data_IF_407953431659
#
_entry.id   IF_407953431659
#
_cell.length_a   1.000
_cell.length_b   1.000
_cell.length_c   1.000
_cell.angle_alpha   90.00
_cell.angle_beta   90.00
_cell.angle_gamma   90.00
#
_symmetry.space_group_name_H-M   'P 1'
#
loop_
_entity.id
_entity.type
_entity.pdbx_description
1 polymer ?
#
# COMPACT_ATOMS: atom_id res chain seq x y z
N UNK A 1 55.59 -3.33 23.93
CA UNK A 1 54.07 -4.20 23.33
C UNK A 1 53.40 -3.39 23.09
N UNK A 2 53.09 -2.79 22.11
CA UNK A 2 52.07 -2.17 21.34
C UNK A 2 50.38 -2.79 20.67
N UNK A 3 49.59 -2.69 21.91
CA UNK A 3 48.24 -3.38 21.52
C UNK A 3 47.62 -2.82 20.50
N UNK A 4 47.96 -3.09 19.09
CA UNK A 4 46.89 -2.62 17.87
C UNK A 4 45.16 -2.71 18.35
N UNK A 5 44.72 -2.28 18.76
CA UNK A 5 43.02 -2.15 19.03
C UNK A 5 42.63 -2.12 17.41
N UNK A 6 42.09 -3.11 16.86
CA UNK A 6 41.64 -3.45 15.61
C UNK A 6 39.66 -2.88 16.03
N UNK A 7 39.54 -1.88 16.00
CA UNK A 7 38.55 -1.21 15.79
C UNK A 7 37.60 -2.00 14.83
N UNK A 8 36.87 -2.99 15.04
CA UNK A 8 36.05 -3.55 13.77
C UNK A 8 34.86 -2.69 13.31
N UNK A 9 35.04 -1.77 12.34
CA UNK A 9 33.56 -0.49 12.03
C UNK A 9 32.78 -1.88 11.04
N UNK A 10 31.38 -2.41 11.99
CA UNK A 10 30.58 -2.90 11.49
C UNK A 10 29.78 -2.02 10.38
N UNK A 11 30.20 -1.76 8.80
CA UNK A 11 29.54 -1.49 8.70
C UNK A 11 27.66 -2.00 8.21
N UNK A 12 27.07 -1.49 9.31
CA UNK A 12 25.30 -1.75 8.95
C UNK A 12 24.93 -0.90 7.28
N UNK A 13 25.45 -1.48 6.25
CA UNK A 13 24.99 -1.62 5.59
C UNK A 13 23.34 -1.19 4.59
N UNK A 14 22.69 -0.41 5.59
CA UNK A 14 20.95 -0.45 5.43
C UNK A 14 20.90 -0.61 3.78
N UNK A 15 20.11 -1.75 3.37
CA UNK A 15 19.81 -2.04 1.80
C UNK A 15 18.36 -0.73 2.09
N UNK A 16 18.66 -0.07 1.50
CA UNK A 16 17.88 0.90 0.89
C UNK A 16 16.95 -0.11 0.09
N UNK A 17 15.88 -0.99 -0.26
CA UNK A 17 15.73 -1.67 -1.18
C UNK A 17 14.52 -0.39 -1.95
N UNK A 18 15.00 -0.36 -3.09
CA UNK A 18 13.94 0.36 -3.91
C UNK A 18 12.52 -0.47 -4.47
N UNK A 19 11.23 -0.24 -3.89
CA UNK A 19 10.42 -0.84 -4.08
C UNK A 19 10.28 -0.99 -6.06
N UNK A 20 10.03 -2.78 -6.41
CA UNK A 20 9.68 -2.63 -7.48
C UNK A 20 8.51 -2.22 -8.11
N UNK A 21 8.07 -1.79 -9.16
CA UNK A 21 7.15 -1.58 -9.68
C UNK A 21 6.75 -2.45 -11.40
N UNK A 22 5.76 -2.88 -11.05
CA UNK A 22 4.83 -3.58 -12.32
C UNK A 22 4.95 -2.57 -13.14
N UNK A 23 5.48 -2.41 -14.53
CA UNK A 23 5.27 -1.65 -15.42
C UNK A 23 4.17 -1.50 -16.22
N UNK A 24 3.34 -2.95 -15.94
CA UNK A 24 1.92 -2.73 -16.92
C UNK A 24 1.11 -2.42 -15.95
N UNK A 25 0.70 -2.48 -14.62
CA UNK A 25 -0.08 -2.42 -13.61
C UNK A 25 -0.08 -1.09 -12.60
N UNK A 26 1.51 -1.06 -12.79
CA UNK A 26 1.97 0.25 -11.79
C UNK A 26 1.79 -0.54 -9.86
N UNK A 27 1.58 -1.47 -9.81
CA UNK A 27 1.29 -2.09 -8.64
C UNK A 27 3.25 -2.28 -7.96
N UNK A 28 3.32 -2.56 -6.65
CA UNK A 28 4.16 -2.48 -5.99
C UNK A 28 4.29 -3.96 -5.92
N UNK A 29 6.00 -4.95 -6.92
CA UNK A 29 5.87 -5.79 -6.52
C UNK A 29 6.49 -6.28 -5.22
N UNK A 30 5.48 -7.21 -5.00
CA UNK A 30 5.37 -7.50 -2.98
C UNK A 30 5.02 -8.53 -3.20
N UNK A 31 4.75 -9.70 -1.96
CA UNK A 31 4.18 -10.87 -1.38
C UNK A 31 3.15 -10.69 -1.93
N UNK A 32 2.02 -11.27 -2.83
CA UNK A 32 0.23 -10.82 -2.65
C UNK A 32 0.66 -9.81 -3.99
N UNK A 33 1.42 -9.83 -4.78
CA UNK A 33 1.28 -8.94 -5.85
C UNK A 33 0.61 -9.45 -7.05
N UNK A 34 0.44 -11.10 -7.51
CA UNK A 34 0.28 -11.83 -8.64
C UNK A 34 -1.38 -11.63 -7.92
N UNK A 35 -1.67 -12.45 -6.93
CA UNK A 35 -2.99 -12.41 -6.55
C UNK A 35 -4.19 -11.47 -6.95
N UNK A 36 -2.98 -9.93 -6.58
CA UNK A 36 -3.81 -8.47 -6.96
C UNK A 36 -3.61 -8.32 -7.91
N UNK A 37 -3.01 -8.32 -8.75
CA UNK A 37 -3.05 -7.94 -10.15
C UNK A 37 -3.82 -9.30 -10.90
N UNK A 38 -4.05 -10.32 -11.00
CA UNK A 38 -5.23 -11.49 -11.28
C UNK A 38 -6.45 -11.23 -11.00
N UNK A 39 -6.88 -10.02 -9.80
CA UNK A 39 -8.13 -10.03 -9.45
C UNK A 39 -8.49 -8.74 -9.71
N UNK A 40 -7.81 -7.58 -9.67
CA UNK A 40 -8.16 -6.73 -9.41
C UNK A 40 -7.85 -5.87 -10.75
N UNK A 41 -6.98 -6.26 -11.97
CA UNK A 41 -6.93 -5.56 -13.21
C UNK A 41 -7.41 -5.79 -13.89
N UNK A 42 -8.64 -7.05 -13.88
CA UNK A 42 -9.71 -7.50 -15.26
C UNK A 42 -10.48 -6.59 -15.83
N UNK A 43 -10.91 -5.44 -14.38
CA UNK A 43 -12.14 -4.57 -15.34
C UNK A 43 -11.73 -3.57 -15.52
N UNK A 44 -10.79 -2.58 -14.65
CA UNK A 44 -10.01 -1.45 -15.08
C UNK A 44 -8.61 -1.37 -14.12
N UNK A 45 -8.29 -0.65 -14.61
CA UNK A 45 -6.89 -0.38 -14.79
C UNK A 45 -6.19 0.00 -13.49
N UNK A 46 -5.21 -0.51 -12.26
CA UNK A 46 -4.72 -0.76 -11.26
C UNK A 46 -4.62 0.88 -10.57
N UNK A 47 -4.70 1.88 -11.40
CA UNK A 47 -4.44 3.31 -11.36
C UNK A 47 -5.23 3.67 -9.81
N UNK A 48 -6.46 3.34 -9.59
CA UNK A 48 -7.96 3.04 -8.25
C UNK A 48 -6.58 2.74 -7.16
N UNK A 49 -6.27 2.00 -7.15
CA UNK A 49 -5.06 1.15 -6.16
C UNK A 49 -3.58 1.91 -5.48
N UNK A 50 -2.94 2.46 -6.82
CA UNK A 50 -1.71 2.83 -6.59
C UNK A 50 -1.97 4.10 -6.41
N UNK A 51 -3.56 4.92 -6.44
CA UNK A 51 -3.52 6.46 -6.13
C UNK A 51 -4.66 6.46 -4.72
N UNK A 52 -5.14 4.93 -4.07
CA UNK A 52 -6.11 5.43 -2.73
C UNK A 52 -4.69 4.69 -1.99
N UNK A 53 -5.43 5.06 -0.69
CA UNK A 53 -4.51 4.63 0.54
C UNK A 53 -5.81 4.42 1.54
N UNK A 54 -5.15 3.16 2.22
CA UNK A 54 -5.96 2.73 3.11
C UNK A 54 -6.03 2.05 4.22
N UNK A 55 -6.22 1.85 5.22
CA UNK A 55 -6.20 0.65 6.17
C UNK A 55 -7.01 -0.73 5.79
N UNK A 56 -6.76 -1.95 6.23
CA UNK A 56 -7.79 -2.88 6.10
C UNK A 56 -8.88 -3.24 5.82
N UNK A 57 -9.88 -2.05 7.01
CA UNK A 57 -11.27 -1.55 6.88
C UNK A 57 -11.39 -0.66 5.64
N UNK A 58 -10.70 0.08 5.64
CA UNK A 58 -11.29 0.80 4.04
C UNK A 58 -11.09 -0.04 2.69
N UNK A 59 -9.89 -0.72 2.95
CA UNK A 59 -9.43 -1.74 1.90
C UNK A 59 -10.71 -2.91 1.86
N UNK A 60 -11.47 -3.52 2.73
CA UNK A 60 -12.18 -4.46 2.73
C UNK A 60 -13.45 -3.97 1.96
N UNK A 61 -14.08 -2.38 2.47
CA UNK A 61 -15.53 -1.81 3.00
C UNK A 61 -15.08 -1.47 1.44
N UNK A 62 -14.17 -1.13 0.47
CA UNK A 62 -14.32 -0.94 -1.23
C UNK A 62 -14.41 -2.31 -1.75
N UNK A 63 -14.06 -3.66 -1.38
CA UNK A 63 -14.29 -4.91 -1.79
C UNK A 63 -15.31 -5.14 -2.03
N UNK A 64 -16.31 -5.08 -0.48
CA UNK A 64 -17.51 -5.44 -0.59
C UNK A 64 -18.21 -4.92 -1.50
N UNK A 65 -18.47 -3.17 -1.33
CA UNK A 65 -18.94 -2.43 -2.15
C UNK A 65 -18.59 -2.57 -4.01
N UNK A 66 -17.91 -3.13 -4.24
CA UNK A 66 -17.68 -3.63 -5.96
C UNK A 66 -18.27 -4.98 -5.64
N UNK A 67 -18.30 -5.82 -4.95
CA UNK A 67 -18.59 -7.09 -5.12
C UNK A 67 -20.27 -6.65 -4.67
N UNK A 68 -20.94 -6.27 -3.95
CA UNK A 68 -22.45 -5.88 -3.96
C UNK A 68 -22.86 -4.67 -5.53
N UNK A 69 -22.07 -4.00 -5.62
CA UNK A 69 -22.52 -3.02 -6.72
C UNK A 69 -22.01 -2.88 -8.72
N UNK A 70 -20.73 -3.80 -8.58
CA UNK A 70 -19.90 -3.54 -9.76
C UNK A 70 -19.29 -4.84 -10.18
N UNK A 71 -20.13 -5.68 -10.01
CA UNK A 71 -19.87 -7.25 -9.96
C UNK A 71 -18.91 -8.25 -10.27
N UNK A 72 -17.88 -7.67 -9.33
CA UNK A 72 -16.40 -8.39 -8.65
C UNK A 72 -17.37 -9.42 -7.48
N UNK A 73 -16.71 -10.68 -8.46
CA UNK A 73 -16.65 -12.14 -8.20
C UNK A 73 -16.31 -12.12 -6.31
N UNK A 74 -17.12 -13.18 -5.44
CA UNK A 74 -16.37 -13.41 -3.92
C UNK A 74 -15.39 -13.90 -4.24
N UNK A 75 -13.98 -13.84 -3.29
CA UNK A 75 -13.05 -13.97 -3.02
C UNK A 75 -13.18 -15.14 -2.10
N UNK A 76 -12.20 -16.67 -1.88
CA UNK A 76 -12.26 -17.06 -0.35
C UNK A 76 -11.37 -16.76 0.39
N UNK A 77 -11.52 -16.83 1.36
CA UNK A 77 -11.10 -16.54 3.09
C UNK A 77 -9.66 -15.99 2.83
N UNK A 78 -9.16 -17.09 2.45
CA UNK A 78 -7.55 -17.13 1.85
C UNK A 78 -7.11 -16.05 1.01
N UNK A 79 -7.88 -16.10 -0.14
CA UNK A 79 -7.43 -14.77 -1.35
C UNK A 79 -7.99 -13.50 -0.43
N UNK A 80 -8.77 -13.29 -0.22
CA UNK A 80 -9.12 -11.90 0.63
C UNK A 80 -8.50 -11.79 1.41
N UNK A 81 -8.18 -12.56 2.40
CA UNK A 81 -6.72 -12.31 3.29
C UNK A 81 -4.92 -12.04 2.87
N UNK A 82 -4.94 -12.73 1.39
CA UNK A 82 -3.64 -11.94 0.69
C UNK A 82 -3.76 -10.64 -0.11
N UNK A 83 -5.25 -10.49 -0.30
CA UNK A 83 -5.25 -9.36 -1.27
C UNK A 83 -5.03 -7.86 -0.31
N UNK A 84 -5.75 -8.53 0.99
CA UNK A 84 -5.71 -7.21 2.33
C UNK A 84 -4.20 -7.01 2.84
N UNK A 85 -4.13 -7.98 3.13
CA UNK A 85 -2.47 -7.99 3.56
C UNK A 85 -1.61 -7.30 2.25
N UNK A 86 -1.43 -7.53 1.34
CA UNK A 86 -1.51 -6.74 0.54
C UNK A 86 -0.78 -5.22 0.13
N UNK A 87 -2.39 -4.96 0.14
CA UNK A 87 -2.92 -3.68 0.21
C UNK A 87 -2.45 -2.64 1.38
N UNK A 88 -3.06 -3.21 2.04
CA UNK A 88 -2.70 -2.32 3.58
C UNK A 88 -1.15 -2.20 3.62
N UNK A 89 -0.05 -3.35 3.59
CA UNK A 89 1.14 -3.03 3.51
C UNK A 89 1.77 -2.36 2.53
N UNK A 90 1.21 -2.52 1.19
CA UNK A 90 1.78 -1.42 0.50
C UNK A 90 1.05 0.02 -0.35
N UNK A 91 -0.17 -0.13 0.51
CA UNK A 91 -1.08 1.01 0.27
C UNK A 91 -1.73 1.62 1.56
N UNK A 92 -0.52 1.77 2.77
CA UNK A 92 -1.32 2.27 4.03
C UNK A 92 -2.17 3.65 3.79
N UNK A 93 -2.70 4.39 5.04
CA UNK A 93 -3.30 5.29 5.36
C UNK A 93 -2.00 6.23 4.77
N UNK A 94 -2.26 7.26 4.03
CA UNK A 94 -1.27 8.05 4.09
C UNK A 94 -0.92 9.10 5.18
N UNK A 95 -0.25 10.02 5.57
CA UNK A 95 -0.38 11.30 6.57
C UNK A 95 -0.99 12.11 6.56
N UNK A 96 -2.49 11.51 6.08
CA UNK A 96 -3.65 13.06 6.14
C UNK A 96 -3.62 13.76 7.02
N UNK A 97 -2.28 15.04 6.51
CA UNK A 97 -2.41 16.35 7.11
C UNK A 97 -3.37 16.89 6.46
N UNK A 98 -4.74 16.53 7.98
CA UNK A 98 -5.98 17.25 7.91
C UNK A 98 -5.61 18.69 7.93
N UNK A 99 -5.56 20.05 6.92
CA UNK A 99 -5.64 20.91 7.37
C UNK A 99 -6.19 21.48 8.47
N UNK A 100 -5.42 22.33 9.28
CA UNK A 100 -6.31 22.40 10.18
C UNK A 100 -7.25 23.63 10.02
N UNK A 101 -8.41 23.40 10.70
CA UNK A 101 -9.86 23.68 10.17
C UNK A 101 -9.60 25.22 9.75
N UNK A 102 -10.30 25.93 8.73
CA UNK A 102 -9.76 27.34 9.54
C UNK A 102 -10.64 27.80 10.26
N UNK A 103 -9.84 29.20 11.13
CA UNK A 103 -10.43 29.71 12.56
C UNK A 103 -11.55 30.73 11.25
N UNK A 104 -12.61 30.62 11.81
CA UNK A 104 -13.81 32.17 11.31
C UNK A 104 -13.03 33.01 10.48
N UNK A 105 -12.29 33.81 11.55
CA UNK A 105 -11.69 34.97 10.90
C UNK A 105 -11.15 35.30 9.86
N UNK A 106 -10.50 33.63 9.27
CA UNK A 106 -9.87 33.23 8.22
C UNK A 106 -10.57 32.89 7.33
N UNK A 107 -11.92 33.43 7.45
CA UNK A 107 -13.12 32.57 6.53
C UNK A 107 -13.60 34.09 5.56
N UNK A 108 -13.37 33.69 4.05
CA UNK A 108 -14.08 34.95 3.36
C UNK A 108 -15.22 35.22 3.45
N UNK A 109 -15.69 36.69 3.30
CA UNK A 109 -16.92 36.72 3.84
C UNK A 109 -18.16 36.53 2.20
#
# INVERSE_FOLDING_TARGET
MKKVLLILLASSSIFLQAQKIDSESGLIIAKGFETVKANCTVCHSAKFITTQKGDRDTWKAMIVWMQRTQGLWQFTPEVEDEILTYLETNYPPGNVYRRANLKIKDMPN
#
